data_IF_687014737741
#
_entry.id   IF_687014737741
#
_cell.length_a   1.000
_cell.length_b   1.000
_cell.length_c   1.000
_cell.angle_alpha   90.00
_cell.angle_beta   90.00
_cell.angle_gamma   90.00
#
_symmetry.space_group_name_H-M   'P 1'
#
loop_
_entity.id
_entity.type
_entity.pdbx_description
1 polymer ?
#
# COMPACT_ATOMS: atom_id res chain seq x y z
N UNK A 1 -22.85 -1.28 -12.60
CA UNK A 1 -22.41 -2.31 -11.98
C UNK A 1 -20.76 -1.95 -11.36
N UNK A 2 -20.23 -1.45 -10.20
CA UNK A 2 -18.98 -1.31 -9.60
C UNK A 2 -17.99 -2.12 -10.30
N UNK A 3 -16.94 -1.53 -10.47
CA UNK A 3 -15.88 -2.47 -10.56
C UNK A 3 -14.97 -2.91 -9.31
N UNK A 4 -14.51 -4.03 -9.27
CA UNK A 4 -13.71 -4.52 -8.15
C UNK A 4 -12.89 -3.73 -7.49
N UNK A 5 -12.31 -2.51 -8.67
CA UNK A 5 -11.31 -1.61 -7.88
C UNK A 5 -12.23 -0.67 -7.09
N UNK A 6 -13.62 -0.34 -7.71
CA UNK A 6 -14.04 0.85 -6.72
C UNK A 6 -14.48 0.18 -5.56
N UNK A 7 -14.72 -1.45 -5.55
CA UNK A 7 -15.32 -1.81 -4.59
C UNK A 7 -14.15 -2.03 -3.41
N UNK A 8 -12.74 -2.75 -4.02
CA UNK A 8 -11.89 -2.67 -3.19
C UNK A 8 -10.97 -1.41 -2.28
N UNK A 9 -11.07 -0.41 -3.39
CA UNK A 9 -10.61 0.83 -2.70
C UNK A 9 -11.99 1.32 -1.70
N UNK A 10 -13.05 1.16 -1.75
CA UNK A 10 -14.28 1.61 -0.96
C UNK A 10 -13.81 1.10 0.55
N UNK A 11 -13.98 -0.29 0.78
CA UNK A 11 -13.78 -1.15 1.60
C UNK A 11 -12.17 -0.60 2.60
N UNK A 12 -11.32 -0.15 1.98
CA UNK A 12 -9.94 0.54 2.28
C UNK A 12 -10.57 1.74 3.16
N UNK A 13 -11.27 3.03 2.53
CA UNK A 13 -11.69 4.04 2.63
C UNK A 13 -12.50 4.08 3.77
N UNK A 14 -13.73 2.78 3.71
CA UNK A 14 -14.66 3.14 4.58
C UNK A 14 -13.62 2.57 6.24
N UNK A 15 -12.83 1.53 6.33
CA UNK A 15 -11.92 1.51 7.64
C UNK A 15 -11.05 2.92 7.59
N UNK A 16 -10.41 3.88 7.14
CA UNK A 16 -9.76 5.16 7.07
C UNK A 16 -10.86 5.88 7.80
N UNK A 17 -12.05 5.96 7.19
CA UNK A 17 -13.05 7.21 8.00
C UNK A 17 -13.68 6.32 9.25
N UNK A 18 -13.65 4.92 9.57
CA UNK A 18 -14.09 4.64 10.56
C UNK A 18 -13.10 4.92 11.98
N UNK A 19 -11.91 5.40 11.32
CA UNK A 19 -10.77 6.14 12.83
C UNK A 19 -11.34 6.55 13.41
N UNK A 20 -12.56 7.88 13.12
CA UNK A 20 -13.50 8.70 13.99
C UNK A 20 -12.27 9.90 14.33
N UNK A 21 -11.45 10.38 13.38
CA UNK A 21 -10.45 11.20 13.07
C UNK A 21 -10.87 12.10 12.06
N UNK A 22 -10.69 13.11 12.35
CA UNK A 22 -11.05 14.47 10.59
C UNK A 22 -9.71 14.21 10.15
N UNK A 23 -9.97 13.57 8.97
CA UNK A 23 -8.79 13.44 7.52
C UNK A 23 -9.80 14.16 6.36
N UNK A 24 -8.43 14.30 5.39
CA UNK A 24 -8.82 15.24 4.28
C UNK A 24 -7.96 13.86 3.29
N UNK A 25 -8.87 13.61 2.41
CA UNK A 25 -8.65 12.40 1.37
C UNK A 25 -8.58 12.78 0.02
N UNK A 26 -7.48 13.10 -0.74
CA UNK A 26 -7.83 13.57 -2.21
C UNK A 26 -7.05 12.68 -3.10
N UNK A 27 -8.00 12.16 -4.27
CA UNK A 27 -7.13 11.52 -5.33
C UNK A 27 -6.36 12.70 -6.06
N UNK A 28 -5.54 11.72 -6.18
CA UNK A 28 -4.22 12.58 -7.36
C UNK A 28 -4.39 11.73 -8.63
N UNK A 29 -5.12 11.80 -9.65
CA UNK A 29 -5.39 10.99 -10.78
C UNK A 29 -4.00 11.74 -11.93
N UNK A 30 -3.59 12.92 -11.81
CA UNK A 30 -2.63 13.68 -12.47
C UNK A 30 -1.21 12.96 -12.11
N UNK A 31 -0.90 12.17 -10.92
CA UNK A 31 0.44 11.72 -10.88
C UNK A 31 0.59 9.98 -10.88
N UNK A 32 -1.34 9.14 -10.45
CA UNK A 32 -1.61 7.63 -10.80
C UNK A 32 -2.60 7.49 -10.30
N UNK A 33 -3.34 6.85 -11.13
CA UNK A 33 -5.38 6.67 -10.87
C UNK A 33 -5.37 5.94 -9.77
N UNK A 34 -4.30 5.50 -8.93
CA UNK A 34 -4.24 4.27 -7.22
C UNK A 34 -3.72 5.13 -6.70
N UNK A 35 -3.08 6.92 -6.85
CA UNK A 35 -2.69 7.51 -5.89
C UNK A 35 -3.29 8.06 -5.01
N UNK A 36 -3.72 8.53 -3.81
CA UNK A 36 -4.12 9.08 -3.18
C UNK A 36 -3.36 10.10 -1.88
N UNK A 37 -3.75 11.09 -1.50
CA UNK A 37 -3.39 11.91 -0.02
C UNK A 37 -3.77 11.82 1.12
N UNK A 38 -3.31 11.37 1.97
CA UNK A 38 -4.40 10.89 3.45
C UNK A 38 -3.45 12.14 4.29
N UNK A 39 -4.27 13.19 4.36
CA UNK A 39 -3.77 14.48 5.24
C UNK A 39 -4.90 14.31 6.58
N UNK A 40 -4.09 14.07 8.20
CA UNK A 40 -4.30 14.15 9.15
C UNK A 40 -3.98 15.60 10.35
N UNK A 41 -4.12 15.78 11.16
CA UNK A 41 -4.18 16.44 12.17
C UNK A 41 -2.73 16.64 12.31
N UNK A 42 -1.72 15.57 12.24
CA UNK A 42 0.09 14.96 12.25
C UNK A 42 0.56 14.93 11.68
N UNK A 43 0.04 14.63 10.18
CA UNK A 43 0.81 13.63 9.14
C UNK A 43 0.04 13.71 7.88
N UNK A 44 0.98 14.30 6.75
CA UNK A 44 0.47 13.93 5.42
C UNK A 44 1.10 12.84 5.01
N UNK A 45 0.02 11.99 4.40
CA UNK A 45 0.57 10.67 3.80
C UNK A 45 0.71 10.52 2.26
N UNK A 46 1.50 9.87 1.58
CA UNK A 46 0.78 9.72 0.59
C UNK A 46 0.89 8.09 0.15
N UNK A 47 -0.62 7.50 -0.36
CA UNK A 47 -0.83 5.86 -0.94
C UNK A 47 -1.10 5.84 -1.93
N UNK A 48 -0.29 4.78 -2.28
CA UNK A 48 -0.69 3.96 -3.98
C UNK A 48 -1.38 2.54 -3.58
N UNK A 49 -2.71 2.63 -3.55
CA UNK A 49 -3.58 1.82 -3.83
C UNK A 49 -3.16 0.36 -4.70
N UNK A 50 -2.26 -0.99 -4.64
CA UNK A 50 -2.68 -2.23 -5.29
C UNK A 50 -3.55 -3.24 -4.78
N UNK A 51 -4.10 -3.91 -5.84
CA UNK A 51 -5.52 -5.03 -5.66
C UNK A 51 -4.84 -6.64 -6.11
N UNK A 52 -4.90 -7.32 -5.34
CA UNK A 52 -5.39 -8.68 -5.71
C UNK A 52 -6.77 -9.06 -5.82
N UNK A 53 -7.44 -9.54 -6.88
CA UNK A 53 -8.75 -10.35 -6.86
C UNK A 53 -8.55 -11.67 -6.44
N UNK A 54 -7.52 -12.04 -6.20
CA UNK A 54 -7.08 -13.58 -6.11
C UNK A 54 -7.62 -13.87 -4.05
N UNK A 55 -8.71 -14.70 -4.22
CA UNK A 55 -9.32 -15.13 -2.92
C UNK A 55 -8.57 -15.97 -1.74
N UNK A 56 -7.68 -16.40 -1.96
CA UNK A 56 -6.60 -16.94 -1.08
C UNK A 56 -5.28 -16.33 -1.15
N UNK A 57 -4.46 -16.50 -0.15
CA UNK A 57 -3.13 -16.33 -0.18
C UNK A 57 -2.25 -17.36 -0.87
N UNK A 58 -0.89 -17.16 -1.58
CA UNK A 58 -0.23 -15.78 -1.49
C UNK A 58 -0.83 -14.61 -2.64
N UNK A 59 -1.18 -13.47 -1.90
CA UNK A 59 -1.16 -12.49 -2.87
C UNK A 59 0.11 -11.92 -3.68
N UNK A 60 -0.24 -11.57 -4.82
CA UNK A 60 0.99 -10.84 -5.39
C UNK A 60 0.87 -9.30 -5.89
N UNK A 61 1.75 -8.55 -6.05
CA UNK A 61 1.61 -6.74 -6.14
C UNK A 61 3.30 -7.02 -6.90
N UNK A 62 3.20 -6.53 -8.17
CA UNK A 62 4.15 -6.36 -9.12
C UNK A 62 4.10 -4.53 -9.09
N UNK A 63 5.06 -4.29 -9.26
CA UNK A 63 5.28 -2.49 -9.68
C UNK A 63 5.74 -1.97 -10.93
N UNK A 64 5.01 -1.00 -11.42
CA UNK A 64 4.98 -0.47 -12.80
C UNK A 64 6.04 -0.10 -12.32
N UNK A 65 6.92 0.36 -13.55
CA UNK A 65 7.76 1.87 -14.39
C UNK A 65 6.84 2.87 -13.81
N UNK A 66 5.57 2.72 -14.19
CA UNK A 66 4.21 4.04 -13.86
C UNK A 66 4.48 4.50 -12.66
N UNK A 67 4.29 3.72 -11.86
CA UNK A 67 4.24 3.44 -10.42
C UNK A 67 5.33 4.08 -9.61
N UNK A 68 6.45 3.16 -9.96
CA UNK A 68 7.50 4.29 -9.62
C UNK A 68 7.90 5.64 -9.98
N UNK A 69 7.89 6.33 -11.10
CA UNK A 69 7.66 7.40 -11.82
C UNK A 69 6.73 8.01 -10.75
N UNK A 70 5.30 7.53 -10.53
CA UNK A 70 4.34 8.23 -9.82
C UNK A 70 5.02 8.31 -8.64
N UNK A 71 5.65 7.03 -7.48
CA UNK A 71 6.40 7.63 -6.02
C UNK A 71 6.80 8.92 -6.07
N UNK A 72 7.49 8.85 -7.02
CA UNK A 72 8.91 9.98 -7.44
C UNK A 72 7.92 11.60 -7.15
N UNK A 73 7.39 11.18 -8.72
CA UNK A 73 6.38 12.42 -8.53
C UNK A 73 5.45 13.20 -7.65
N UNK A 74 5.14 12.04 -6.81
CA UNK A 74 4.43 12.63 -5.40
C UNK A 74 5.41 13.09 -4.33
N UNK A 75 6.56 12.49 -4.22
CA UNK A 75 7.19 13.27 -3.17
C UNK A 75 8.23 14.13 -3.95
N UNK A 76 8.48 14.99 -5.29
CA UNK A 76 8.73 15.97 -5.82
C UNK A 76 7.35 17.16 -5.33
N UNK A 77 6.60 16.47 -5.21
CA UNK A 77 5.48 17.82 -5.71
C UNK A 77 5.24 18.14 -3.82
N UNK A 78 5.20 17.11 -3.19
CA UNK A 78 4.65 16.88 -1.30
C UNK A 78 6.06 16.82 -0.88
N UNK A 79 6.61 17.87 -0.48
CA UNK A 79 8.03 18.15 -0.01
C UNK A 79 7.31 17.09 2.05
N UNK A 80 8.27 16.19 1.78
CA UNK A 80 8.23 15.49 3.49
C UNK A 80 7.13 14.62 3.98
N UNK A 81 6.35 14.06 2.33
CA UNK A 81 5.25 13.17 2.43
C UNK A 81 5.65 11.79 3.16
N UNK A 82 5.25 11.12 3.63
CA UNK A 82 5.63 9.65 3.42
C UNK A 82 4.68 9.11 3.08
N UNK A 83 5.38 7.75 2.36
CA UNK A 83 4.90 6.99 1.02
C UNK A 83 4.54 5.55 1.38
N UNK A 84 3.09 5.31 1.60
CA UNK A 84 3.07 4.14 1.87
C UNK A 84 2.39 2.96 0.40
N UNK A 85 2.59 1.88 0.31
CA UNK A 85 1.48 0.47 -0.29
C UNK A 85 0.73 0.04 0.32
N UNK A 86 -0.41 0.16 -0.07
CA UNK A 86 -1.69 0.01 0.76
C UNK A 86 -1.92 -1.76 -0.23
N UNK A 87 -1.77 -2.64 0.36
CA UNK A 87 -1.81 -3.90 -0.43
C UNK A 87 -3.22 -4.82 -0.29
N UNK A 88 -3.90 -4.10 -1.06
CA UNK A 88 -5.39 -4.97 -0.81
C UNK A 88 -5.47 -6.58 -1.15
N UNK A 89 -5.62 -7.32 -0.02
CA UNK A 89 -5.26 -8.81 -0.41
C UNK A 89 -7.24 -8.98 -0.45
N UNK A 90 -7.82 -8.72 -1.35
CA UNK A 90 -9.37 -9.11 -1.82
C UNK A 90 -9.91 -9.07 -0.84
N UNK A 91 -10.58 -9.88 0.09
CA UNK A 91 -11.72 -9.59 1.42
C UNK A 91 -10.66 -10.12 2.24
N UNK A 92 -9.66 -10.17 2.55
CA UNK A 92 -9.24 -10.55 3.56
C UNK A 92 -8.27 -9.42 4.77
N UNK A 93 -7.90 -8.40 3.74
CA UNK A 93 -7.83 -7.12 4.47
C UNK A 93 -7.06 -6.46 3.62
N UNK A 94 -5.60 -5.26 4.36
CA UNK A 94 -5.00 -4.30 3.31
C UNK A 94 -3.91 -4.92 4.32
N UNK A 95 -2.59 -4.87 3.72
CA UNK A 95 -1.31 -5.34 4.18
C UNK A 95 -1.03 -4.09 3.97
N UNK A 96 -0.95 -2.96 5.01
CA UNK A 96 0.08 -1.99 4.67
C UNK A 96 1.38 -1.33 4.74
N UNK A 97 2.79 -1.39 4.07
CA UNK A 97 3.84 -1.16 4.27
C UNK A 97 4.52 0.05 3.95
N UNK A 98 5.08 0.45 5.10
CA UNK A 98 5.99 1.97 4.55
C UNK A 98 6.99 1.64 3.63
N UNK A 99 7.43 2.38 3.22
CA UNK A 99 8.67 2.75 2.15
C UNK A 99 9.95 2.06 2.50
N UNK A 100 10.17 2.08 3.66
CA UNK A 100 11.17 1.80 4.28
C UNK A 100 11.21 -0.16 4.45
N UNK A 101 9.96 -0.48 4.58
CA UNK A 101 9.03 -1.76 4.21
C UNK A 101 9.45 -2.13 3.04
N UNK A 102 9.00 -1.41 2.24
CA UNK A 102 9.02 -1.47 1.13
C UNK A 102 11.08 -2.16 0.30
N UNK A 103 11.80 -1.14 0.75
CA UNK A 103 13.16 -1.34 0.12
C UNK A 103 13.72 -2.31 0.70
N UNK A 104 13.06 -2.75 2.18
CA UNK A 104 14.19 -3.98 3.15
C UNK A 104 13.27 -5.29 2.35
N UNK A 105 12.15 -5.39 1.40
CA UNK A 105 12.26 -6.38 0.92
C UNK A 105 12.46 -6.89 -0.23
N UNK A 106 12.72 -5.25 -1.55
CA UNK A 106 13.38 -4.90 -2.32
C UNK A 106 14.89 -5.61 -2.78
N UNK A 107 15.15 -5.69 -3.86
CA UNK A 107 16.53 -5.93 -4.12
C UNK A 107 17.45 -4.77 -3.63
N UNK A 108 18.37 -5.21 -3.02
CA UNK A 108 18.69 -3.70 -2.47
C UNK A 108 19.86 -3.12 -3.12
N UNK A 109 20.40 -3.49 -4.11
CA UNK A 109 20.93 -3.09 -5.63
C UNK A 109 20.30 -1.66 -6.37
N UNK A 110 18.83 -1.76 -5.71
CA UNK A 110 18.11 -1.18 -6.87
C UNK A 110 17.57 -0.06 -5.82
N UNK A 111 17.52 1.25 -5.74
CA UNK A 111 16.52 1.95 -4.90
C UNK A 111 15.26 2.70 -6.07
N UNK A 112 14.89 1.62 -6.85
CA UNK A 112 13.77 1.41 -8.32
C UNK A 112 12.74 0.43 -7.60
N UNK A 113 11.38 0.71 -7.93
CA UNK A 113 10.49 0.33 -7.68
C UNK A 113 10.07 -0.64 -9.13
N UNK A 114 10.52 -0.56 -9.70
CA UNK A 114 9.96 -1.20 -11.16
C UNK A 114 10.55 -2.10 -11.53
N UNK A 115 9.55 -2.98 -12.05
CA UNK A 115 9.98 -4.87 -12.07
C UNK A 115 10.02 -5.48 -10.44
N UNK A 116 9.91 -4.99 -9.38
CA UNK A 116 10.24 -5.50 -8.13
C UNK A 116 8.72 -6.24 -8.03
N UNK A 117 8.18 -7.12 -7.63
CA UNK A 117 6.97 -7.98 -6.57
C UNK A 117 7.45 -8.07 -5.43
N UNK A 118 6.45 -7.97 -4.80
CA UNK A 118 6.31 -8.55 -3.54
C UNK A 118 4.82 -10.00 -3.40
N UNK A 119 5.02 -10.76 -2.61
CA UNK A 119 4.20 -11.43 -2.43
C UNK A 119 4.05 -11.34 -1.20
N UNK A 120 2.52 -11.34 -0.67
CA UNK A 120 1.58 -11.43 0.74
C UNK A 120 1.27 -12.50 1.21
N UNK A 121 1.30 -12.75 2.25
CA UNK A 121 0.84 -14.33 2.68
C UNK A 121 0.21 -14.09 4.09
N UNK A 122 -0.83 -14.66 4.40
CA UNK A 122 -1.19 -14.39 5.92
C UNK A 122 -2.17 -16.22 6.41
N UNK A 123 -1.94 -16.55 7.55
CA UNK A 123 -2.58 -17.63 7.86
C UNK A 123 -3.72 -17.11 8.49
N UNK A 124 -5.02 -18.00 8.87
CA UNK A 124 -5.92 -17.68 9.52
C UNK A 124 -6.02 -16.67 10.99
N UNK A 125 -6.32 -15.70 11.18
CA UNK A 125 -6.26 -14.91 12.58
C UNK A 125 -4.68 -14.27 12.35
N UNK A 126 -3.84 -14.21 11.63
CA UNK A 126 -2.13 -14.39 11.99
C UNK A 126 -1.94 -12.41 11.49
N UNK A 127 -0.93 -12.57 11.57
CA UNK A 127 -0.27 -11.02 10.93
C UNK A 127 0.28 -11.70 9.31
N UNK A 128 0.26 -10.55 8.21
CA UNK A 128 0.80 -10.64 7.09
C UNK A 128 2.47 -10.95 6.99
N UNK A 129 2.78 -11.56 6.26
CA UNK A 129 3.79 -12.07 6.00
C UNK A 129 4.63 -12.16 4.33
N UNK A 130 5.30 -11.30 4.21
CA UNK A 130 6.17 -10.22 3.00
C UNK A 130 6.98 -10.84 2.50
N UNK A 131 7.08 -11.52 1.27
CA UNK A 131 8.33 -11.79 0.57
C UNK A 131 8.68 -11.14 -0.49
N UNK A 132 9.73 -10.38 -0.63
CA UNK A 132 10.18 -9.74 -2.17
C UNK A 132 10.43 -10.58 -3.25
N UNK A 133 10.75 -10.27 -4.00
CA UNK A 133 12.24 -11.25 -5.26
C UNK A 133 12.61 -11.80 -4.56
N UNK A 134 13.17 -12.79 -5.10
CA UNK A 134 14.47 -13.80 -5.11
C UNK A 134 14.50 -14.60 -3.69
N UNK A 135 13.03 -14.90 -2.87
CA UNK A 135 13.34 -15.22 -1.29
C UNK A 135 13.54 -14.74 -0.22
N UNK A 136 13.60 -13.25 -0.77
CA UNK A 136 13.69 -11.98 0.46
C UNK A 136 12.71 -12.04 1.34
N UNK A 137 13.13 -12.43 1.97
CA UNK A 137 11.42 -12.49 3.54
C UNK A 137 11.80 -11.13 4.43
N UNK A 138 10.69 -10.56 4.86
CA UNK A 138 10.98 -9.70 5.80
C UNK A 138 10.76 -9.87 7.13
N UNK A 139 11.71 -9.21 7.74
CA UNK A 139 11.70 -10.03 8.87
C UNK A 139 11.20 -9.55 10.30
N UNK A 140 10.08 -8.86 9.94
CA UNK A 140 9.04 -8.66 10.93
C UNK A 140 7.72 -8.66 9.75
N UNK A 141 6.52 -9.13 10.69
CA UNK A 141 5.30 -9.30 10.03
C UNK A 141 4.58 -8.20 9.95
N UNK A 142 3.19 -8.18 8.97
CA UNK A 142 1.98 -7.07 9.81
C UNK A 142 1.07 -7.03 10.13
N UNK A 143 0.68 -6.44 10.94
CA UNK A 143 -0.63 -6.56 11.73
C UNK A 143 -1.43 -6.63 10.67
N UNK A 144 -3.08 -7.24 10.99
CA UNK A 144 -3.82 -7.20 9.82
C UNK A 144 -4.71 -5.91 10.54
N UNK A 145 -4.58 -5.07 11.80
CA UNK A 145 -4.91 -3.73 12.11
C UNK A 145 -3.79 -2.67 11.84
N UNK A 146 -2.80 -3.17 11.25
CA UNK A 146 -1.56 -1.47 10.73
C UNK A 146 -2.48 -0.78 10.12
N UNK A 147 -3.72 -1.29 9.03
CA UNK A 147 -4.14 -0.24 8.31
C UNK A 147 -5.47 0.17 8.68
N UNK A 148 -5.76 1.04 9.13
CA UNK A 148 -5.42 2.27 8.41
C UNK A 148 -4.50 3.00 9.47
N UNK A 149 -4.11 2.62 10.75
CA UNK A 149 -3.54 3.48 11.83
C UNK A 149 -2.10 4.31 11.41
N UNK A 150 -1.16 3.36 10.39
CA UNK A 150 -0.15 3.97 9.68
C UNK A 150 0.00 5.07 8.75
N UNK A 151 -0.78 5.37 8.54
CA UNK A 151 -1.15 6.62 7.47
C UNK A 151 -1.97 7.98 7.55
N UNK A 152 -2.46 8.08 9.25
CA UNK A 152 -2.82 9.32 9.69
C UNK A 152 -2.39 9.53 11.02
#
# INVERSE_FOLDING_TARGET
MISDQEFLHGAAFLRLINLGQPITVTHAPTIHPSIYIVSSLTKVSGILFKISTKSRSAWSFTFSAQEDTAISTLKSKHLGIEFFAALVCHRDGICCLSEDQLFAVFDSDKSIFAGQRISVSRKSCGSYHINGAKKVRMGKTVPQNAWPKLVV
#
